data_IF_389174347283
#
_entry.id   IF_389174347283
#
_cell.length_a   1.000
_cell.length_b   1.000
_cell.length_c   1.000
_cell.angle_alpha   90.00
_cell.angle_beta   90.00
_cell.angle_gamma   90.00
#
_symmetry.space_group_name_H-M   'P 1'
#
loop_
_entity.id
_entity.type
_entity.pdbx_description
1 polymer ?
#
# COMPACT_ATOMS: atom_id res chain seq x y z
N UNK A 1 24.90 15.83 -10.67
CA UNK A 1 23.51 14.95 -10.68
C UNK A 1 22.78 15.48 -11.93
N UNK A 2 22.82 17.20 -12.00
CA UNK A 2 22.26 17.50 -13.25
C UNK A 2 22.75 16.74 -14.73
N UNK A 3 23.93 16.53 -14.79
CA UNK A 3 24.46 16.12 -16.08
C UNK A 3 24.11 14.57 -16.48
N UNK A 4 23.60 14.13 -15.18
CA UNK A 4 23.36 12.27 -15.12
C UNK A 4 21.87 11.97 -15.69
N UNK A 5 21.08 13.47 -15.11
CA UNK A 5 19.34 13.45 -15.22
C UNK A 5 19.34 14.13 -16.63
N UNK A 6 20.02 15.20 -16.84
CA UNK A 6 19.21 16.07 -17.79
C UNK A 6 18.83 15.61 -18.87
N UNK A 7 19.33 14.44 -19.59
CA UNK A 7 18.72 14.50 -20.97
C UNK A 7 17.60 12.95 -21.17
N UNK A 8 17.61 13.13 -19.23
CA UNK A 8 16.27 11.75 -19.45
C UNK A 8 14.90 12.04 -18.94
N UNK A 9 13.98 11.94 -20.07
CA UNK A 9 12.90 12.46 -19.80
C UNK A 9 12.06 11.44 -18.98
N UNK A 10 11.56 11.97 -17.72
CA UNK A 10 10.69 10.47 -17.32
C UNK A 10 9.48 10.48 -17.45
N UNK A 11 9.06 9.45 -17.15
CA UNK A 11 6.97 9.43 -17.77
C UNK A 11 6.79 10.54 -16.84
N UNK A 12 5.37 10.97 -17.17
CA UNK A 12 4.42 11.72 -15.89
C UNK A 12 3.40 11.33 -16.23
N UNK A 13 2.40 11.46 -15.65
CA UNK A 13 0.82 11.34 -15.83
C UNK A 13 0.58 11.60 -16.75
N UNK A 14 -0.85 11.07 -17.27
CA UNK A 14 -1.54 11.89 -18.04
C UNK A 14 -2.71 12.62 -17.48
N UNK A 15 -3.40 13.61 -17.96
CA UNK A 15 -3.87 14.56 -17.65
C UNK A 15 -5.45 13.50 -16.88
N UNK A 16 -5.91 12.67 -17.52
CA UNK A 16 -7.03 11.50 -17.20
C UNK A 16 -6.59 10.69 -16.28
N UNK A 17 -5.41 10.38 -15.96
CA UNK A 17 -4.73 9.51 -14.32
C UNK A 17 -4.73 10.52 -13.94
N UNK A 18 -4.63 11.68 -13.32
CA UNK A 18 -4.16 12.67 -12.79
C UNK A 18 -5.75 13.16 -11.74
N UNK A 19 -7.00 13.66 -13.00
CA UNK A 19 -8.30 13.68 -12.62
C UNK A 19 -8.81 12.22 -11.78
N UNK A 20 -8.28 11.03 -12.42
CA UNK A 20 -9.16 10.10 -11.81
C UNK A 20 -8.63 10.05 -10.12
N UNK A 21 -7.42 10.17 -9.88
CA UNK A 21 -6.46 9.46 -8.45
C UNK A 21 -7.21 11.31 -7.83
N UNK A 22 -7.38 11.90 -8.22
CA UNK A 22 -8.14 13.27 -7.65
C UNK A 22 -9.14 13.25 -7.38
N UNK A 23 -10.25 12.40 -7.45
CA UNK A 23 -11.07 12.19 -7.45
C UNK A 23 -11.93 12.19 -6.22
N UNK A 24 -13.35 12.56 -5.57
CA UNK A 24 -13.83 12.27 -4.48
C UNK A 24 -13.85 11.08 -4.48
N UNK A 25 -13.72 10.36 -3.58
CA UNK A 25 -13.82 8.36 -3.07
C UNK A 25 -15.20 8.63 -2.64
N UNK A 26 -15.54 7.26 -3.30
CA UNK A 26 -16.78 6.74 -3.51
C UNK A 26 -16.88 6.17 -2.19
N UNK A 27 -18.79 5.57 -1.94
CA UNK A 27 -19.04 4.61 -0.95
C UNK A 27 -18.49 2.98 -1.94
N UNK A 28 -18.60 2.90 -2.86
CA UNK A 28 -18.29 1.77 -3.93
C UNK A 28 -16.40 1.46 -3.98
N UNK A 29 -16.13 2.58 -3.63
CA UNK A 29 -14.44 2.26 -3.61
C UNK A 29 -13.95 1.53 -2.25
N UNK A 30 -14.99 2.19 -1.15
CA UNK A 30 -14.75 1.74 0.03
C UNK A 30 -14.80 0.54 0.56
N UNK A 31 -16.21 0.42 -0.28
CA UNK A 31 -17.20 -1.31 0.02
C UNK A 31 -15.65 -2.10 -0.75
N UNK A 32 -15.67 -2.03 -1.91
CA UNK A 32 -14.44 -2.65 -3.09
C UNK A 32 -13.18 -2.71 -2.07
N UNK A 33 -12.53 -2.15 -1.50
CA UNK A 33 -11.08 -1.75 -0.86
C UNK A 33 -11.63 -2.67 0.60
N UNK A 34 -12.51 -2.51 1.33
CA UNK A 34 -13.07 -3.40 2.37
C UNK A 34 -12.64 -4.69 2.30
N UNK A 35 -13.90 -5.14 0.85
CA UNK A 35 -14.09 -6.49 0.41
C UNK A 35 -12.40 -7.42 -0.12
N UNK A 36 -11.54 -6.79 -0.43
CA UNK A 36 -10.34 -7.04 -0.59
C UNK A 36 -9.54 -6.73 0.50
N UNK A 37 -9.84 -6.68 1.71
CA UNK A 37 -9.38 -6.93 3.06
C UNK A 37 -9.61 -8.26 3.51
N UNK A 38 -8.54 -9.08 4.47
CA UNK A 38 -8.64 -9.98 4.82
C UNK A 38 -8.70 -10.39 5.75
N UNK A 39 -9.92 -11.11 6.36
CA UNK A 39 -10.68 -11.21 7.65
C UNK A 39 -9.84 -11.33 8.99
N UNK A 40 -8.89 -12.49 8.93
CA UNK A 40 -8.46 -13.00 9.76
C UNK A 40 -6.88 -12.27 10.27
N UNK A 41 -7.11 -11.02 10.23
CA UNK A 41 -6.00 -10.27 10.84
C UNK A 41 -6.31 -9.66 12.34
N UNK A 42 -5.15 -9.90 12.93
CA UNK A 42 -5.50 -8.79 14.86
C UNK A 42 -5.35 -7.61 14.30
N UNK A 43 -6.73 -7.39 15.45
CA UNK A 43 -7.25 -5.93 15.27
C UNK A 43 -6.58 -5.05 15.48
N UNK A 44 -6.30 -3.49 15.24
CA UNK A 44 -5.40 -2.57 16.19
C UNK A 44 -5.55 -2.30 17.78
N UNK A 45 -5.36 -0.95 18.20
CA UNK A 45 -5.59 -0.40 19.16
C UNK A 45 -7.21 -0.32 19.78
N UNK A 46 -7.93 -0.41 18.78
CA UNK A 46 -9.44 -0.40 18.91
C UNK A 46 -10.08 -1.63 19.28
N UNK A 47 -9.37 -2.66 18.75
CA UNK A 47 -10.36 -4.07 18.62
C UNK A 47 -11.36 -4.23 18.16
N UNK A 48 -11.26 -3.75 16.89
CA UNK A 48 -12.02 -3.75 16.05
C UNK A 48 -11.50 -3.99 14.56
N UNK A 49 -11.78 -5.69 14.04
CA UNK A 49 -11.10 -6.27 13.16
C UNK A 49 -11.89 -5.81 11.99
N UNK A 50 -11.12 -6.65 10.70
CA UNK A 50 -12.04 -6.38 9.18
C UNK A 50 -12.61 -6.93 9.12
N UNK A 51 -13.00 -7.98 9.81
CA UNK A 51 -14.44 -8.73 9.57
C UNK A 51 -15.72 -7.77 10.42
N UNK A 52 -15.32 -7.04 11.45
CA UNK A 52 -16.36 -6.50 12.24
C UNK A 52 -16.96 -5.52 10.89
N UNK A 53 -16.36 -4.64 10.59
CA UNK A 53 -16.59 -3.63 9.03
C UNK A 53 -17.16 -4.42 8.15
N UNK A 54 -16.64 -6.00 7.52
CA UNK A 54 -17.60 -6.36 6.76
C UNK A 54 -19.09 -6.61 7.19
N UNK A 55 -19.19 -7.28 8.34
CA UNK A 55 -20.27 -7.82 8.94
C UNK A 55 -20.97 -6.76 9.13
N UNK A 56 -21.09 -5.12 9.44
CA UNK A 56 -21.86 -4.50 9.38
C UNK A 56 -21.37 -3.24 8.61
N UNK A 57 -20.79 -3.50 7.46
CA UNK A 57 -21.10 -2.89 6.03
C UNK A 57 -21.77 -1.29 6.19
N UNK A 58 -23.18 -2.34 5.85
CA UNK A 58 -24.75 -1.82 5.20
C UNK A 58 -24.51 -0.21 6.70
N UNK A 59 -24.46 -0.64 7.48
CA UNK A 59 -24.17 0.75 8.45
C UNK A 59 -23.27 1.72 8.57
N UNK A 60 -22.17 0.78 8.56
CA UNK A 60 -20.52 1.65 8.45
C UNK A 60 -19.78 2.80 7.21
N UNK A 61 -20.55 2.13 6.28
CA UNK A 61 -20.38 2.48 5.10
C UNK A 61 -20.45 3.72 4.82
N UNK A 62 -21.90 4.29 5.52
CA UNK A 62 -21.44 6.21 4.75
C UNK A 62 -20.81 6.54 5.95
N UNK A 63 -21.10 6.48 7.56
CA UNK A 63 -20.01 7.49 8.01
C UNK A 63 -18.53 6.98 7.64
N UNK A 64 -18.00 5.38 7.42
CA UNK A 64 -16.54 5.64 7.07
C UNK A 64 -16.46 6.42 5.81
N UNK A 65 -17.17 6.93 4.97
CA UNK A 65 -17.02 7.89 3.74
C UNK A 65 -17.07 9.08 4.23
N UNK A 66 -17.76 9.71 5.06
CA UNK A 66 -18.19 10.95 5.85
C UNK A 66 -17.13 11.23 6.07
N UNK A 67 -16.22 10.19 7.51
CA UNK A 67 -14.95 10.55 8.22
C UNK A 67 -14.22 10.38 6.69
N UNK A 68 -14.03 9.88 5.91
CA UNK A 68 -12.63 9.90 5.31
C UNK A 68 -13.23 11.52 4.25
N UNK A 69 -14.03 11.50 3.81
CA UNK A 69 -13.87 13.31 3.02
C UNK A 69 -13.99 14.21 3.74
N UNK A 70 -14.33 14.56 5.16
CA UNK A 70 -14.24 15.42 6.41
C UNK A 70 -12.49 15.22 6.52
N UNK A 71 -11.95 14.58 6.13
CA UNK A 71 -10.65 14.39 7.01
C UNK A 71 -9.47 14.82 5.69
N UNK A 72 -10.26 14.48 4.22
CA UNK A 72 -9.71 14.80 3.13
C UNK A 72 -9.70 16.39 2.86
N UNK A 73 -10.66 17.28 3.48
CA UNK A 73 -11.31 18.38 3.29
C UNK A 73 -10.54 19.37 4.43
N UNK A 74 -9.88 18.89 5.40
CA UNK A 74 -9.85 19.11 6.30
C UNK A 74 -8.05 19.17 6.16
N UNK A 75 -7.66 18.32 5.57
CA UNK A 75 -6.20 17.74 5.92
C UNK A 75 -5.56 17.42 6.62
N UNK A 76 -6.25 16.69 7.52
CA UNK A 76 -6.28 16.32 8.65
C UNK A 76 -7.01 15.03 9.31
N UNK A 77 -6.46 13.65 9.56
CA UNK A 77 -6.49 12.42 9.56
C UNK A 77 -7.51 12.46 11.10
N UNK A 78 -8.13 11.44 11.11
CA UNK A 78 -8.46 11.07 12.78
C UNK A 78 -7.20 10.77 13.41
N UNK A 79 -7.39 10.97 15.19
CA UNK A 79 -6.37 11.00 15.60
C UNK A 79 -5.86 9.51 16.08
N UNK A 80 -7.10 8.73 15.71
CA UNK A 80 -6.92 7.60 16.26
C UNK A 80 -6.09 6.55 14.73
N UNK A 81 -5.90 7.19 13.69
CA UNK A 81 -5.30 6.48 12.44
C UNK A 81 -3.59 6.72 12.74
N UNK A 82 -3.05 7.92 13.60
CA UNK A 82 -1.64 8.01 14.11
C UNK A 82 -1.29 7.19 15.53
N UNK A 83 -2.30 6.10 15.42
CA UNK A 83 -2.11 5.33 17.04
C UNK A 83 -1.60 3.89 16.82
N UNK A 84 -0.79 3.55 16.87
CA UNK A 84 -0.52 1.82 16.61
C UNK A 84 0.03 1.09 18.07
N UNK A 85 -0.07 -0.23 18.08
CA UNK A 85 0.31 -0.77 18.80
C UNK A 85 0.95 -1.40 18.46
N UNK A 86 2.92 -1.09 18.81
CA UNK A 86 3.76 -1.77 18.33
C UNK A 86 4.46 -3.26 19.15
N UNK A 87 4.46 -4.31 18.01
CA UNK A 87 5.12 -5.41 18.91
C UNK A 87 6.04 -6.10 18.28
N UNK A 88 7.18 -6.64 19.20
CA UNK A 88 8.48 -7.16 18.59
C UNK A 88 7.94 -8.37 18.31
N UNK A 89 8.92 -9.09 16.90
CA UNK A 89 9.02 -10.24 16.52
C UNK A 89 10.05 -10.57 16.70
N UNK A 90 11.06 -11.76 17.08
CA UNK A 90 12.10 -11.95 17.50
C UNK A 90 12.57 -12.62 15.78
N UNK A 91 13.53 -12.06 15.18
CA UNK A 91 14.01 -12.80 14.17
C UNK A 91 14.51 -14.05 14.21
N UNK A 92 14.37 -15.41 13.30
CA UNK A 92 14.30 -16.86 13.55
C UNK A 92 16.01 -16.60 13.84
N UNK A 93 16.59 -17.63 14.65
CA UNK A 93 18.25 -17.84 14.61
C UNK A 93 19.46 -16.91 15.18
N UNK A 94 18.30 -15.97 15.80
CA UNK A 94 18.69 -14.64 16.44
C UNK A 94 18.63 -14.73 17.74
N UNK A 95 20.10 -13.98 18.73
CA UNK A 95 19.97 -14.05 19.76
C UNK A 95 19.13 -13.28 20.59
N UNK A 96 17.83 -13.53 21.61
CA UNK A 96 16.62 -12.99 21.80
C UNK A 96 17.32 -11.78 22.88
N UNK A 97 18.63 -11.68 23.55
CA UNK A 97 18.70 -10.70 24.17
C UNK A 97 19.21 -9.47 23.74
N UNK A 98 18.98 -9.78 22.31
CA UNK A 98 19.76 -7.99 21.25
C UNK A 98 19.07 -7.53 21.20
N UNK A 99 18.30 -6.22 21.31
CA UNK A 99 17.24 -5.47 21.01
C UNK A 99 17.19 -5.73 19.12
N UNK A 100 18.76 -5.38 18.46
CA UNK A 100 18.75 -5.32 16.93
C UNK A 100 18.07 -6.93 15.98
N UNK A 101 17.68 -7.91 17.17
CA UNK A 101 17.07 -9.20 16.46
C UNK A 101 15.90 -9.00 16.18
N UNK A 102 14.84 -8.07 16.85
CA UNK A 102 13.81 -8.14 16.49
C UNK A 102 13.52 -6.97 15.21
N UNK A 103 12.06 -7.47 14.85
CA UNK A 103 11.57 -6.83 13.99
C UNK A 103 10.07 -6.20 14.65
N UNK A 104 10.15 -4.89 14.60
CA UNK A 104 9.03 -3.97 15.03
C UNK A 104 7.67 -4.32 13.94
N UNK A 105 6.70 -4.59 14.45
CA UNK A 105 5.37 -4.36 13.94
C UNK A 105 4.53 -3.52 14.49
N UNK A 106 3.98 -2.54 13.28
CA UNK A 106 3.09 -1.56 13.70
C UNK A 106 2.06 -2.15 13.25
N UNK A 107 0.74 -2.19 14.24
CA UNK A 107 -0.75 -3.42 14.37
C UNK A 107 -1.32 -1.40 14.53
N UNK A 108 -1.78 -1.40 12.87
CA UNK A 108 -2.67 0.05 13.16
C UNK A 108 -4.52 -0.67 12.86
N UNK A 109 -5.23 0.17 13.19
CA UNK A 109 -7.00 -0.07 12.99
C UNK A 109 -7.31 -0.63 11.77
N UNK A 110 -8.22 -0.95 11.73
CA UNK A 110 -8.99 -1.58 10.40
C UNK A 110 -9.64 -0.68 9.79
N UNK A 111 -10.05 0.61 9.92
CA UNK A 111 -10.60 1.39 9.14
C UNK A 111 -9.17 2.38 8.31
N UNK A 112 -8.16 2.44 9.46
CA UNK A 112 -6.94 3.29 8.40
C UNK A 112 -6.31 1.86 7.28
N UNK A 113 -6.57 0.59 7.59
CA UNK A 113 -6.18 0.02 6.23
C UNK A 113 -7.30 -0.13 5.27
N UNK A 114 -8.71 0.17 5.63
CA UNK A 114 -9.30 0.40 4.73
C UNK A 114 -9.41 2.13 4.01
N UNK A 115 -8.86 2.70 4.09
CA UNK A 115 -8.36 3.96 3.49
C UNK A 115 -7.45 3.91 2.65
N UNK A 116 -6.04 3.23 3.28
CA UNK A 116 -5.06 2.42 2.59
C UNK A 116 -4.89 1.96 1.80
N UNK A 117 -6.47 0.99 1.70
CA UNK A 117 -6.58 0.02 0.46
C UNK A 117 -6.96 0.29 -0.38
N UNK A 118 -8.07 1.70 -0.13
CA UNK A 118 -8.93 2.78 -1.14
C UNK A 118 -7.49 3.62 -1.68
N UNK A 119 -6.46 3.70 -1.54
CA UNK A 119 -5.45 4.92 -2.26
C UNK A 119 -4.28 3.49 -3.09
N UNK A 120 -4.42 2.55 -2.30
CA UNK A 120 -3.40 1.68 -2.85
C UNK A 120 -4.15 0.67 -4.02
N UNK A 121 -5.24 0.64 -4.42
CA UNK A 121 -6.09 0.18 -5.56
C UNK A 121 -6.28 1.73 -6.95
N UNK A 122 -6.29 2.71 -6.06
CA UNK A 122 -6.37 4.03 -6.96
C UNK A 122 -4.70 4.25 -7.93
N UNK A 123 -3.59 3.71 -7.19
CA UNK A 123 -2.83 4.11 -7.09
C UNK A 123 -1.56 2.79 -7.97
N UNK A 124 -2.71 1.61 -8.15
CA UNK A 124 -2.34 0.03 -8.69
C UNK A 124 -2.48 -0.11 -10.35
N UNK A 125 -3.43 0.95 -10.97
CA UNK A 125 -3.17 1.08 -12.27
C UNK A 125 -2.54 2.10 -12.74
N UNK A 126 -2.11 2.81 -12.09
CA UNK A 126 -1.23 4.40 -12.90
C UNK A 126 0.34 3.83 -12.58
N UNK A 127 0.95 3.39 -11.32
CA UNK A 127 2.42 3.07 -11.02
C UNK A 127 2.85 2.25 -11.63
N UNK A 128 2.45 1.45 -12.67
CA UNK A 128 3.13 0.82 -13.73
C UNK A 128 3.34 1.46 -15.14
N UNK A 129 2.75 2.48 -15.45
CA UNK A 129 2.58 3.48 -16.39
C UNK A 129 4.19 4.05 -16.02
N UNK A 130 4.06 4.70 -14.91
CA UNK A 130 5.16 5.57 -14.54
C UNK A 130 6.63 4.66 -13.70
N UNK A 131 7.09 3.99 -13.65
CA UNK A 131 7.92 3.06 -13.28
C UNK A 131 8.92 2.00 -14.11
N UNK A 132 9.93 1.72 -14.28
CA UNK A 132 10.82 1.32 -14.83
C UNK A 132 10.75 -0.56 -14.58
N UNK A 133 10.44 -1.49 -16.18
CA UNK A 133 10.10 -2.31 -15.92
C UNK A 133 11.13 -3.36 -14.71
N UNK A 134 12.14 -2.81 -14.48
CA UNK A 134 13.40 -3.14 -13.09
C UNK A 134 12.20 -3.54 -11.93
N UNK A 135 11.65 -2.46 -12.02
CA UNK A 135 10.83 -2.47 -10.24
C UNK A 135 9.80 -3.23 -10.40
N UNK A 136 9.82 -4.37 -9.65
CA UNK A 136 9.16 -5.27 -9.61
C UNK A 136 8.56 -5.66 -8.56
N UNK A 137 8.73 -5.35 -7.29
CA UNK A 137 8.32 -5.27 -6.03
C UNK A 137 7.07 -4.30 -6.10
N UNK A 138 5.90 -4.89 -5.59
CA UNK A 138 4.31 -4.56 -5.42
C UNK A 138 4.32 -3.46 -5.92
N UNK A 139 4.12 -4.31 -7.75
CA UNK A 139 3.65 -3.41 -8.49
C UNK A 139 2.91 -4.99 -9.92
N UNK A 140 1.66 -4.40 -9.75
CA UNK A 140 0.68 -5.42 -10.21
C UNK A 140 1.37 -5.93 -11.53
N UNK A 141 0.76 -7.61 -11.95
CA UNK A 141 1.65 -8.23 -12.33
C UNK A 141 3.24 -8.18 -12.83
N UNK A 142 3.98 -7.85 -12.06
CA UNK A 142 5.28 -8.13 -11.56
C UNK A 142 5.37 -9.17 -10.37
N UNK A 143 6.68 -9.89 -11.06
CA UNK A 143 6.97 -10.82 -9.37
C UNK A 143 8.50 -10.66 -9.65
N UNK A 144 8.88 -11.19 -8.40
CA UNK A 144 10.91 -11.55 -7.95
C UNK A 144 10.92 -11.89 -8.98
N UNK A 145 10.32 -13.26 -9.52
CA UNK A 145 10.90 -13.97 -10.33
C UNK A 145 11.60 -13.35 -11.25
N UNK A 146 10.76 -12.05 -12.05
CA UNK A 146 10.96 -11.38 -12.72
C UNK A 146 12.61 -11.29 -13.50
N UNK A 147 12.77 -10.51 -11.77
CA UNK A 147 14.12 -10.09 -11.81
C UNK A 147 15.12 -11.37 -12.11
N UNK A 148 15.44 -12.55 -11.47
CA UNK A 148 15.97 -13.38 -11.80
C UNK A 148 16.02 -14.03 -13.02
N UNK A 149 15.02 -14.25 -13.82
CA UNK A 149 15.44 -14.39 -14.88
C UNK A 149 15.92 -13.22 -16.02
N UNK A 150 15.74 -12.09 -15.94
CA UNK A 150 16.17 -10.97 -16.21
C UNK A 150 17.89 -10.59 -16.29
N UNK A 151 18.28 -11.36 -15.32
CA UNK A 151 19.71 -11.47 -14.55
C UNK A 151 19.95 -12.49 -15.38
N UNK A 152 19.42 -13.61 -15.19
CA UNK A 152 20.14 -15.07 -16.01
C UNK A 152 20.27 -14.28 -17.75
N UNK A 153 19.09 -13.75 -18.17
CA UNK A 153 19.32 -13.39 -19.87
C UNK A 153 20.84 -11.88 -19.60
N UNK A 154 20.50 -11.05 -19.01
CA UNK A 154 22.12 -10.72 -19.00
C UNK A 154 23.24 -10.98 -19.11
N UNK A 155 23.76 -12.08 -18.25
CA UNK A 155 24.70 -13.12 -17.97
C UNK A 155 24.95 -13.75 -19.46
N UNK A 156 23.69 -14.49 -19.48
CA UNK A 156 23.90 -14.96 -21.14
C UNK A 156 24.04 -14.40 -22.39
N UNK A 157 23.93 -12.96 -22.40
CA UNK A 157 24.59 -12.42 -23.36
C UNK A 157 25.38 -11.66 -23.33
N UNK A 158 26.15 -11.27 -22.22
CA UNK A 158 27.35 -11.02 -21.77
C UNK A 158 28.23 -12.12 -22.60
N UNK A 159 27.89 -13.12 -22.04
CA UNK A 159 29.06 -14.44 -22.59
C UNK A 159 28.78 -14.46 -24.23
N UNK A 160 28.47 -14.16 -24.58
CA UNK A 160 27.69 -14.76 -25.90
C UNK A 160 28.79 -13.07 -26.73
N UNK A 161 29.04 -11.86 -26.10
CA UNK A 161 29.94 -10.69 -26.82
C UNK A 161 30.99 -10.98 -26.30
#
# INVERSE_FOLDING_TARGET
>A
VEGFIGGITLPMLQEQDRESLEADMSEAEIFQALNSLQNNKTPGPDGFPVKYYKTFAKQLLTPLTNMIKEALENTKLPDSFETAAIILLPKPDKDKKKCDTYRSLSVLNADYKILSKVIALRLEDVIPKLIHADQTGLVKIRHGADNVRRLIHIMNTAKKN
#
